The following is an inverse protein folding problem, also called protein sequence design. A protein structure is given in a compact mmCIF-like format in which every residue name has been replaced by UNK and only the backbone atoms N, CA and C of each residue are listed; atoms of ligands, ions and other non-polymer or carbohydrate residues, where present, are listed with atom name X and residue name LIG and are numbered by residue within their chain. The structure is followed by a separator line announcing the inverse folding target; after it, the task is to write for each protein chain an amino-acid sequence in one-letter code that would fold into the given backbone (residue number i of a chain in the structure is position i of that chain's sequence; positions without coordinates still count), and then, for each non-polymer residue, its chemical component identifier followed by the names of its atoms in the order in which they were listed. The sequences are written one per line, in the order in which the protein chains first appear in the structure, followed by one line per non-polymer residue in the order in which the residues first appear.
data_IF_908129150613
#
_entry.id   IF_908129150613
#
_cell.length_a   1.000
_cell.length_b   1.000
_cell.length_c   1.000
_cell.angle_alpha   90.00
_cell.angle_beta   90.00
_cell.angle_gamma   90.00
#
_symmetry.space_group_name_H-M   'P 1'
#
loop_
_entity.id
_entity.type
_entity.pdbx_description
1 polymer ?
#
# COMPACT_ATOMS: atom_id res chain seq x y z
N UNK A 1 -10.37 -7.06 -20.73
CA UNK A 1 -9.50 -7.21 -19.63
C UNK A 1 -8.91 -5.44 -19.05
N UNK A 2 -8.69 -5.35 -17.98
CA UNK A 2 -8.41 -4.38 -16.70
C UNK A 2 -7.57 -3.71 -17.44
N UNK A 3 -7.67 -2.41 -18.03
CA UNK A 3 -6.49 -1.16 -18.09
C UNK A 3 -6.55 -0.98 -16.87
N UNK A 4 -5.53 -1.34 -15.61
CA UNK A 4 -4.94 -0.81 -15.11
C UNK A 4 -4.11 0.74 -15.44
N UNK A 5 -4.34 1.81 -15.27
CA UNK A 5 -3.71 3.10 -15.74
C UNK A 5 -2.20 3.17 -15.30
N UNK A 6 -1.54 3.24 -16.02
CA UNK A 6 0.21 3.60 -15.40
C UNK A 6 -0.22 4.38 -14.43
N UNK A 7 0.88 4.01 -13.52
CA UNK A 7 0.64 4.72 -11.66
C UNK A 7 1.20 5.67 -11.98
N UNK A 8 0.76 6.98 -11.10
CA UNK A 8 1.79 8.22 -11.16
C UNK A 8 2.86 7.88 -10.43
N UNK A 9 3.77 8.80 -11.13
CA UNK A 9 5.75 8.66 -11.05
C UNK A 9 5.46 8.95 -9.07
N UNK A 10 4.34 10.12 -8.14
CA UNK A 10 3.93 9.94 -7.20
C UNK A 10 4.02 8.34 -6.11
N UNK A 11 2.78 7.97 -7.11
CA UNK A 11 2.09 6.71 -6.71
C UNK A 11 3.42 5.81 -6.75
N UNK A 12 4.05 5.11 -7.56
CA UNK A 12 5.34 4.57 -7.52
C UNK A 12 6.26 4.91 -6.42
N UNK A 13 6.50 6.25 -5.89
CA UNK A 13 7.53 6.54 -4.89
C UNK A 13 7.02 6.00 -3.41
N UNK A 14 5.26 6.30 -3.67
CA UNK A 14 4.62 6.14 -2.38
C UNK A 14 4.67 4.60 -2.04
N UNK A 15 4.35 3.34 -2.80
CA UNK A 15 5.07 2.42 -2.73
C UNK A 15 6.34 1.70 -2.20
N UNK A 16 6.97 2.22 -3.01
CA UNK A 16 8.28 2.04 -2.55
C UNK A 16 9.14 2.67 -0.94
N UNK A 17 8.26 4.19 -0.55
CA UNK A 17 8.45 4.28 0.56
C UNK A 17 8.40 3.23 1.25
N UNK A 18 7.03 2.80 1.25
CA UNK A 18 6.29 1.54 1.97
C UNK A 18 7.27 0.61 2.33
N UNK A 19 7.71 0.36 1.02
CA UNK A 19 8.87 -1.23 0.87
C UNK A 19 10.10 -1.04 1.53
N UNK A 20 10.81 0.08 1.67
CA UNK A 20 11.73 0.54 2.65
C UNK A 20 11.58 1.35 3.71
N UNK A 21 10.59 0.81 4.14
CA UNK A 21 10.14 1.94 5.70
C UNK A 21 10.67 3.31 5.86
N UNK A 22 10.17 4.26 5.07
CA UNK A 22 10.60 5.39 4.75
C UNK A 22 9.31 6.37 5.53
N UNK A 23 8.80 5.84 6.53
CA UNK A 23 7.65 6.70 7.23
C UNK A 23 7.48 8.03 6.78
N UNK A 24 8.58 8.59 6.68
CA UNK A 24 8.89 10.31 6.03
C UNK A 24 8.88 10.48 5.25
N UNK A 25 8.89 9.77 4.20
CA UNK A 25 8.36 10.17 2.86
C UNK A 25 7.15 9.16 2.61
N UNK A 26 6.35 8.67 3.13
CA UNK A 26 5.33 8.18 3.44
C UNK A 26 4.60 10.12 3.66
N UNK A 27 4.78 10.14 4.55
CA UNK A 27 3.57 11.67 5.19
C UNK A 27 3.71 12.76 4.33
N UNK A 28 5.41 12.97 3.52
CA UNK A 28 5.71 13.74 2.89
C UNK A 28 4.44 13.82 1.65
N UNK A 29 4.33 12.30 0.82
CA UNK A 29 3.51 12.31 -0.23
C UNK A 29 1.63 12.30 -0.07
N UNK A 30 1.74 11.86 1.05
CA UNK A 30 0.26 12.16 1.96
C UNK A 30 -0.61 14.02 1.95
N UNK A 31 0.84 14.55 2.27
CA UNK A 31 0.31 16.00 2.12
C UNK A 31 0.27 16.38 0.29
N UNK A 32 0.95 15.98 -0.28
CA UNK A 32 0.61 16.12 -1.75
C UNK A 32 -0.76 15.81 -2.29
N UNK A 33 -1.51 15.03 -1.41
CA UNK A 33 -2.70 14.48 -1.73
C UNK A 33 -2.87 13.40 -2.65
N UNK A 34 -1.55 12.04 -2.23
CA UNK A 34 -1.57 10.86 -3.05
C UNK A 34 -2.53 10.59 -2.21
N UNK A 35 -3.35 9.35 -3.35
CA UNK A 35 -4.30 8.28 -2.47
C UNK A 35 -3.72 7.23 -2.05
N UNK A 36 -3.73 7.58 -0.62
CA UNK A 36 -2.99 6.41 0.21
C UNK A 36 -3.16 5.14 0.09
N UNK A 37 -4.74 5.00 -0.64
CA UNK A 37 -4.95 3.44 -1.23
C UNK A 37 -4.48 3.37 -2.58
N UNK A 38 -4.01 3.77 -3.29
CA UNK A 38 -3.57 3.98 -4.16
C UNK A 38 -2.94 2.41 -4.76
N UNK A 39 -3.11 1.62 -6.02
CA UNK A 39 -2.95 0.48 -6.05
C UNK A 39 -2.38 0.43 -7.44
N UNK A 40 -0.93 -0.17 -7.10
CA UNK A 40 0.37 -0.30 -8.08
C UNK A 40 -0.54 -1.47 -9.42
N UNK A 41 0.71 -1.79 -10.19
CA UNK A 41 0.59 -2.35 -11.45
C UNK A 41 0.22 -4.12 -11.02
N UNK A 42 0.61 -4.25 -9.78
CA UNK A 42 -0.07 -5.93 -9.13
C UNK A 42 -1.30 -5.74 -8.14
N UNK A 43 -2.20 -4.68 -8.49
CA UNK A 43 -3.03 -4.64 -7.34
C UNK A 43 -2.93 -4.59 -6.15
N UNK A 44 -1.82 -4.07 -5.58
CA UNK A 44 -1.20 -4.12 -4.42
C UNK A 44 -1.18 -2.65 -4.16
N UNK A 45 -1.37 -2.18 -2.42
CA UNK A 45 -1.05 -0.82 -1.83
C UNK A 45 -0.12 -0.85 -1.08
N UNK A 46 0.19 0.45 -1.16
CA UNK A 46 1.73 0.67 -0.27
C UNK A 46 1.75 -0.33 1.18
N UNK A 47 0.56 -0.21 1.83
CA UNK A 47 -0.09 -1.18 3.06
C UNK A 47 0.92 -2.64 3.21
N UNK A 48 0.22 -2.85 1.95
CA UNK A 48 0.47 -4.46 1.47
C UNK A 48 2.23 -4.92 1.80
N UNK A 49 2.90 -3.31 0.95
CA UNK A 49 4.54 -3.84 0.83
C UNK A 49 4.65 -3.29 2.33
N UNK A 50 4.73 -2.16 2.79
CA UNK A 50 4.61 -2.75 4.45
C UNK A 50 4.45 -3.58 5.27
N UNK A 51 3.23 -4.15 4.99
CA UNK A 51 3.18 -5.35 6.19
C UNK A 51 3.96 -6.42 5.89
N UNK A 52 3.88 -6.68 4.51
CA UNK A 52 4.81 -7.86 3.74
C UNK A 52 5.92 -8.14 4.25
N UNK A 53 6.80 -6.91 4.22
CA UNK A 53 8.23 -6.16 4.70
C UNK A 53 8.42 -6.72 6.30
N UNK A 54 6.96 -6.72 7.22
CA UNK A 54 7.03 -6.03 8.36
C UNK A 54 7.87 -4.75 9.16
N UNK A 55 7.55 -3.67 7.99
CA UNK A 55 8.04 -1.83 7.73
C UNK A 55 6.84 -1.16 8.76
N UNK A 56 6.83 -1.68 10.33
CA UNK A 56 6.25 -1.27 11.12
C UNK A 56 5.96 0.39 11.37
N UNK A 57 6.88 1.11 11.10
CA UNK A 57 6.79 2.70 11.06
C UNK A 57 5.98 3.32 9.66
N UNK A 58 6.52 2.57 8.76
CA UNK A 58 5.92 2.72 7.37
C UNK A 58 3.94 2.27 7.42
N UNK A 59 3.82 1.04 8.22
CA UNK A 59 2.42 0.88 8.50
C UNK A 59 1.28 2.12 8.80
N UNK A 60 2.40 2.36 10.46
CA UNK A 60 1.57 3.84 11.27
C UNK A 60 1.60 4.99 10.32
N UNK A 61 2.10 5.13 9.80
CA UNK A 61 2.59 6.33 8.49
C UNK A 61 1.48 6.05 8.25
N UNK A 62 1.10 5.16 7.03
CA UNK A 62 0.05 4.94 6.33
C UNK A 62 -1.27 4.63 7.24
N UNK A 63 -1.52 3.94 8.23
CA UNK A 63 -2.56 4.11 9.00
C UNK A 63 -3.03 4.95 9.73
N UNK A 64 -2.13 6.13 9.71
CA UNK A 64 -2.53 7.53 10.56
C UNK A 64 -2.56 8.44 9.08
N UNK A 65 -2.27 8.11 8.07
CA UNK A 65 -2.51 8.90 6.85
C UNK A 65 -4.17 8.10 6.08
N UNK A 66 -4.67 7.23 7.20
CA UNK A 66 -6.20 7.08 6.65
C UNK A 66 -6.50 5.41 5.43
N UNK A 67 -5.25 4.89 5.91
CA UNK A 67 -4.67 3.49 4.65
C UNK A 67 -6.09 2.70 5.26
N UNK A 68 -6.78 1.97 4.00
CA UNK A 68 -7.58 0.70 4.77
C UNK A 68 -7.01 -0.22 5.33
N UNK A 69 -7.00 -0.52 6.38
CA UNK A 69 -6.46 -1.60 7.08
C UNK A 69 -6.65 -3.11 6.66
N UNK A 70 -8.38 -2.74 6.16
CA UNK A 70 -9.62 -3.85 5.75
C UNK A 70 -9.07 -4.33 4.18
N UNK A 71 -8.22 -3.30 3.67
CA UNK A 71 -7.33 -3.45 1.75
C UNK A 71 -7.25 -5.23 2.06
N UNK A 72 -8.62 -5.74 1.71
CA UNK A 72 -8.13 -7.30 1.16
C UNK A 72 -7.05 -7.69 0.21
N UNK A 73 -5.68 -8.08 0.37
CA UNK A 73 -4.60 -8.43 -0.41
C UNK A 73 -5.29 -9.61 -1.05
N UNK A 74 -5.46 -9.90 -2.39
CA UNK A 74 -5.65 -10.78 -3.17
C UNK A 74 -5.15 -12.43 -2.48
N UNK A 75 -3.79 -12.14 -1.83
CA UNK A 75 -3.26 -13.44 -1.47
C UNK A 75 -3.58 -14.45 -0.13
N UNK A 76 -4.75 -13.65 0.28
CA UNK A 76 -5.48 -14.68 1.58
C UNK A 76 -7.21 -15.00 1.60
N UNK A 77 -7.35 -15.26 0.40
CA UNK A 77 -8.59 -15.70 -0.02
C UNK A 77 -8.93 -17.55 0.37
N UNK A 78 -7.31 -18.25 0.50
CA UNK A 78 -7.24 -19.29 1.16
C UNK A 78 -7.84 -19.99 2.91
N UNK A 79 -8.72 -18.86 3.31
CA UNK A 79 -9.27 -19.56 4.60
C UNK A 79 -10.74 -20.30 3.55
N UNK A 80 -9.99 -21.88 3.18
CA UNK A 80 -11.57 -22.77 3.25
C UNK A 80 -10.70 -24.16 3.85
N UNK A 81 -10.07 -24.19 5.18
CA UNK A 81 -9.97 -25.73 6.12
C UNK A 81 -11.30 -26.01 5.84
N UNK A 82 -11.66 -27.13 6.07
CA UNK A 82 -12.17 -28.24 5.94
C UNK A 82 -13.73 -28.10 4.73
N UNK A 83 -14.18 -28.93 3.99
CA UNK A 83 -15.56 -29.83 3.44
C UNK A 83 -15.03 -30.83 2.23
#
# INVERSE_FOLDING_TARGET
MSHTPPVSRREEKFHEAARVNDASAIRALLREKVGVNCRNSLDRTALHWAAANGNLEAVEALVEGGADLEAKDKVNGEENIYS
#
